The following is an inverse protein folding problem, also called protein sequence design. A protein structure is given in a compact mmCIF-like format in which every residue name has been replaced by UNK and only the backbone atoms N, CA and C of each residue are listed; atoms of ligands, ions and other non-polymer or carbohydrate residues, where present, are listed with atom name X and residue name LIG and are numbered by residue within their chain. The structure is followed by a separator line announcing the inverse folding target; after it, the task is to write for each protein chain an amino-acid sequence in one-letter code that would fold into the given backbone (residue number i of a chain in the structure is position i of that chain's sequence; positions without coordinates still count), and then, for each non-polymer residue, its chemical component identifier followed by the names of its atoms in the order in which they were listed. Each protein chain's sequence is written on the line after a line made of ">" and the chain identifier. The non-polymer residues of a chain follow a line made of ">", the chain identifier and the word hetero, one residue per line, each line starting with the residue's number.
data_IF_458337737125
#
_entry.id   IF_458337737125
#
_cell.length_a   1.000
_cell.length_b   1.000
_cell.length_c   1.000
_cell.angle_alpha   90.00
_cell.angle_beta   90.00
_cell.angle_gamma   90.00
#
_symmetry.space_group_name_H-M   'P 1'
#
loop_
_entity.id
_entity.type
_entity.pdbx_description
1 polymer ?
#
# COMPACT_ATOMS: atom_id res chain seq x y z
N UNK A 1 12.93 0.67 12.34
CA UNK A 1 11.57 1.97 11.96
C UNK A 1 10.64 2.02 13.71
N UNK A 2 10.17 3.04 14.03
CA UNK A 2 9.25 3.06 15.06
C UNK A 2 8.36 2.92 14.53
N UNK A 3 7.20 1.80 14.46
CA UNK A 3 6.05 1.74 14.17
C UNK A 3 4.92 1.34 15.38
N UNK A 4 3.78 2.15 15.08
CA UNK A 4 2.54 1.88 16.05
C UNK A 4 2.38 0.98 16.67
N UNK A 5 2.32 0.60 17.69
CA UNK A 5 1.84 -0.57 18.59
C UNK A 5 0.75 -1.61 17.63
N UNK A 6 -0.31 -0.93 17.15
CA UNK A 6 -1.41 -1.47 16.18
C UNK A 6 -0.65 -1.69 15.10
N UNK A 7 0.11 -0.90 14.48
CA UNK A 7 0.69 -1.86 13.12
C UNK A 7 1.32 -2.69 13.50
N UNK A 8 2.05 -3.25 14.57
CA UNK A 8 3.47 -4.52 15.16
C UNK A 8 2.86 -5.50 16.02
N UNK A 9 1.49 -4.90 16.09
CA UNK A 9 0.78 -6.07 16.69
C UNK A 9 0.09 -7.08 15.61
N UNK A 10 -0.40 -6.59 14.11
CA UNK A 10 -1.74 -6.98 13.84
C UNK A 10 -0.30 -7.71 12.31
N UNK A 11 0.97 -7.06 11.89
CA UNK A 11 1.83 -7.69 10.87
C UNK A 11 2.45 -8.71 11.61
N UNK A 12 1.79 -9.16 10.38
CA UNK A 12 2.89 -11.22 9.91
C UNK A 12 3.11 -11.04 8.79
N UNK A 13 4.08 -11.96 8.18
CA UNK A 13 4.67 -12.50 7.48
C UNK A 13 3.86 -12.44 6.06
N UNK A 14 3.62 -11.95 4.97
CA UNK A 14 2.64 -11.96 4.06
C UNK A 14 1.60 -10.76 3.97
N UNK A 15 1.31 -10.04 5.14
CA UNK A 15 0.03 -8.83 5.74
C UNK A 15 0.72 -7.01 5.06
N UNK A 16 0.16 -6.63 4.43
CA UNK A 16 0.68 -5.19 4.07
C UNK A 16 -1.01 -4.76 5.42
N UNK A 17 -0.24 -3.93 6.31
CA UNK A 17 -1.17 -2.32 6.74
C UNK A 17 -0.49 -1.02 6.56
N UNK A 18 -1.71 -0.37 6.50
CA UNK A 18 -1.85 1.10 6.37
C UNK A 18 -1.12 1.60 7.25
N UNK A 19 -0.26 2.43 7.44
CA UNK A 19 0.69 3.64 8.50
C UNK A 19 0.43 4.98 8.13
N UNK A 20 0.93 6.23 9.68
CA UNK A 20 1.74 6.86 9.25
C UNK A 20 1.53 7.69 8.15
N UNK A 21 0.26 7.87 8.27
CA UNK A 21 -0.48 9.11 7.22
C UNK A 21 -0.46 8.51 5.74
N UNK A 22 0.41 8.27 5.05
CA UNK A 22 0.82 7.95 3.69
C UNK A 22 1.50 6.64 3.18
N UNK A 23 1.59 6.09 4.58
CA UNK A 23 2.85 4.66 4.47
C UNK A 23 2.57 3.25 4.63
N UNK A 24 2.28 2.50 3.68
CA UNK A 24 2.09 0.78 3.62
C UNK A 24 3.26 0.40 4.53
N UNK A 25 3.22 -0.83 4.95
CA UNK A 25 4.13 -1.63 6.00
C UNK A 25 4.14 -3.17 5.37
N UNK A 26 4.46 -3.76 4.56
CA UNK A 26 4.34 -5.19 4.10
C UNK A 26 5.86 -6.18 4.99
N UNK A 27 5.32 -6.50 6.07
CA UNK A 27 5.99 -8.02 6.48
C UNK A 27 6.37 -9.12 5.18
N UNK A 28 7.52 -9.14 4.81
CA UNK A 28 7.82 -9.77 3.94
C UNK A 28 9.39 -9.96 3.28
N UNK A 29 9.77 -11.16 3.12
CA UNK A 29 11.25 -11.49 2.59
C UNK A 29 10.94 -11.41 0.93
N UNK A 30 9.54 -11.55 0.50
CA UNK A 30 9.22 -11.14 -1.21
C UNK A 30 9.33 -9.92 -1.43
N UNK A 31 9.98 -8.59 -1.78
CA UNK A 31 10.36 -7.24 -2.38
C UNK A 31 10.81 -6.99 -3.53
N UNK A 32 10.26 -5.84 -4.28
CA UNK A 32 10.65 -5.85 -5.73
C UNK A 32 12.57 -5.76 -5.39
N UNK A 33 13.21 -6.37 -6.52
CA UNK A 33 14.55 -6.20 -6.74
C UNK A 33 14.81 -4.47 -7.27
N UNK A 34 13.58 -4.73 -8.26
CA UNK A 34 14.06 -3.11 -8.90
C UNK A 34 12.64 -2.52 -8.61
N UNK A 35 13.08 -0.90 -7.93
CA UNK A 35 11.94 0.19 -7.87
C UNK A 35 10.91 1.06 -8.95
N UNK A 36 11.67 0.92 -9.86
CA UNK A 36 11.48 1.65 -11.34
C UNK A 36 11.23 0.63 -12.29
N UNK A 37 9.33 -0.08 -12.34
CA UNK A 37 8.74 -1.17 -12.76
C UNK A 37 7.41 -0.54 -12.69
N UNK A 38 6.87 -0.97 -13.72
CA UNK A 38 5.28 -0.54 -14.14
C UNK A 38 4.87 -0.77 -13.02
N UNK A 39 4.01 -0.43 -12.08
CA UNK A 39 3.21 -0.60 -11.42
C UNK A 39 1.38 -0.79 -11.58
N UNK A 40 0.91 -1.31 -11.59
CA UNK A 40 -0.72 -1.82 -11.61
C UNK A 40 -1.44 -1.20 -10.61
N UNK A 41 -2.26 -0.75 -10.32
CA UNK A 41 -3.29 -0.35 -9.66
C UNK A 41 -4.93 -0.66 -9.44
N UNK A 42 -5.54 -1.63 -8.52
CA UNK A 42 -6.58 -1.81 -9.02
C UNK A 42 -6.95 -1.93 -7.41
N UNK A 43 -8.82 -1.78 -7.24
CA UNK A 43 -9.34 -1.25 -6.39
C UNK A 43 -10.63 -1.96 -6.27
N UNK A 44 -11.06 -2.58 -5.05
CA UNK A 44 -12.23 -3.10 -4.64
C UNK A 44 -12.92 -3.06 -3.17
N UNK A 45 -14.30 -2.53 -3.53
CA UNK A 45 -15.13 -2.72 -2.08
C UNK A 45 -15.13 -4.15 -1.68
N UNK A 46 -15.31 -4.43 -0.49
CA UNK A 46 -15.85 -6.06 -0.39
C UNK A 46 -17.01 -5.74 1.32
N UNK A 47 -18.27 -4.88 0.62
CA UNK A 47 -19.14 -4.81 2.09
C UNK A 47 -18.97 -2.87 2.20
N UNK A 48 -17.87 -3.07 3.26
CA UNK A 48 -17.59 -1.92 4.17
C UNK A 48 -16.29 -1.54 4.13
N UNK A 49 -15.77 -2.42 3.86
CA UNK A 49 -13.95 -2.36 3.24
C UNK A 49 -13.28 -2.11 1.69
N UNK A 50 -12.55 -1.38 1.54
CA UNK A 50 -11.94 -1.04 0.31
C UNK A 50 -10.69 -1.55 0.15
N UNK A 51 -10.10 -2.12 -0.25
CA UNK A 51 -8.91 -2.43 -0.62
C UNK A 51 -8.23 -2.14 -1.46
N UNK A 52 -6.89 -1.70 -1.42
CA UNK A 52 -6.02 -1.28 -2.95
C UNK A 52 -5.00 -2.34 -3.36
N UNK A 53 -4.77 -2.49 -4.06
CA UNK A 53 -4.23 -3.85 -5.01
C UNK A 53 -3.09 -3.11 -5.73
N UNK A 54 -1.68 -3.24 -5.69
CA UNK A 54 -0.82 -2.76 -6.26
C UNK A 54 0.39 -4.20 -7.31
N UNK A 55 0.08 -4.38 -8.11
CA UNK A 55 1.04 -5.36 -9.11
C UNK A 55 2.13 -4.59 -9.49
N UNK A 56 3.00 -5.40 -9.34
CA UNK A 56 4.53 -4.49 -9.07
C UNK A 56 5.31 -5.90 -10.22
N UNK A 57 5.39 -4.85 -11.45
CA UNK A 57 5.66 -5.62 -12.41
C UNK A 57 7.38 -5.77 -12.42
N UNK A 58 8.23 -6.24 -11.31
CA UNK A 58 9.64 -5.91 -11.18
C UNK A 58 10.48 -7.48 -11.81
N UNK A 59 9.03 -8.87 -11.47
CA UNK A 59 10.16 -10.13 -12.42
C UNK A 59 8.22 -10.60 -13.28
N UNK A 60 8.29 -10.10 -14.59
CA UNK A 60 7.17 -10.57 -15.65
C UNK A 60 6.70 -12.41 -15.53
N UNK A 61 7.32 -12.83 -14.82
CA UNK A 61 6.97 -14.23 -14.20
C UNK A 61 6.25 -14.81 -13.35
N UNK A 62 6.62 -13.72 -12.31
CA UNK A 62 6.15 -13.85 -10.63
C UNK A 62 5.99 -12.29 -10.65
N UNK A 63 4.61 -11.40 -10.64
CA UNK A 63 5.12 -10.20 -10.29
C UNK A 63 4.23 -10.13 -8.83
N UNK A 64 5.01 -9.18 -7.83
CA UNK A 64 4.56 -8.93 -6.39
C UNK A 64 3.29 -8.42 -6.17
N UNK A 65 2.24 -8.89 -5.75
CA UNK A 65 1.37 -8.20 -5.44
C UNK A 65 0.91 -8.03 -3.91
N UNK A 66 0.72 -6.39 -4.09
CA UNK A 66 1.03 -5.62 -2.45
C UNK A 66 -0.95 -5.20 -2.17
N UNK A 67 -1.32 -5.88 -1.20
CA UNK A 67 -2.51 -5.79 -0.65
C UNK A 67 -3.07 -5.38 0.41
N UNK A 68 -3.60 -3.93 0.82
CA UNK A 68 -3.71 -3.77 2.24
C UNK A 68 -5.33 -3.29 2.16
N UNK A 69 -6.53 -3.05 2.83
CA UNK A 69 -7.43 -2.27 3.67
C UNK A 69 -7.06 -0.85 3.97
N UNK A 70 -7.98 -0.21 3.22
CA UNK A 70 -7.76 1.54 3.46
C UNK A 70 -8.89 2.21 4.57
N UNK A 71 -8.79 2.99 4.79
CA UNK A 71 -10.13 3.75 5.75
C UNK A 71 -9.88 5.56 4.66
N UNK A 72 -10.68 5.99 4.95
CA UNK A 72 -10.98 7.15 4.90
C UNK A 72 -9.62 8.21 4.73
N UNK A 73 -9.57 7.93 6.03
CA UNK A 73 -8.12 8.99 6.94
C UNK A 73 -7.11 8.89 5.47
N UNK A 74 -6.71 7.62 5.45
CA UNK A 74 -5.47 7.32 4.93
C UNK A 74 -5.94 7.99 3.03
N UNK A 75 -7.43 7.65 2.87
CA UNK A 75 -7.76 8.07 1.26
C UNK A 75 -7.51 9.98 0.88
N UNK A 76 -7.82 10.30 1.81
CA UNK A 76 -7.68 11.66 2.28
C UNK A 76 -6.50 12.35 2.25
N UNK A 77 -5.23 11.51 3.23
CA UNK A 77 -3.98 11.64 3.08
C UNK A 77 -2.88 12.00 1.53
N UNK A 78 -3.49 10.38 1.04
CA UNK A 78 -2.92 9.98 0.03
C UNK A 78 -3.86 10.87 -1.19
N UNK A 79 -5.10 11.63 -0.98
CA UNK A 79 -5.31 12.94 -2.25
C UNK A 79 -4.55 13.81 -1.84
N UNK A 80 -3.69 14.24 -0.70
CA UNK A 80 -2.86 15.78 -0.83
C UNK A 80 -1.92 15.56 -1.67
N UNK A 81 -1.15 14.52 -0.85
CA UNK A 81 0.11 13.85 -1.62
C UNK A 81 0.71 13.13 -2.96
N UNK A 82 -0.58 12.56 -3.44
CA UNK A 82 -0.86 12.02 -4.95
C UNK A 82 0.14 11.12 -4.32
N UNK A 83 0.62 9.89 -3.49
CA UNK A 83 1.72 9.35 -3.50
C UNK A 83 1.75 8.50 -2.12
N UNK A 84 2.13 7.35 -2.05
CA UNK A 84 2.26 6.60 -0.83
C UNK A 84 3.66 5.88 -1.02
N UNK A 85 4.47 5.47 0.37
CA UNK A 85 5.47 4.77 0.44
C UNK A 85 4.70 3.46 0.66
N UNK A 86 5.52 2.41 0.28
CA UNK A 86 5.49 1.04 0.60
C UNK A 86 6.79 0.70 1.14
N UNK A 87 6.80 0.26 2.30
CA UNK A 87 8.39 0.05 3.10
C UNK A 87 8.01 -1.73 3.51
N UNK A 88 9.13 -2.42 2.73
CA UNK A 88 9.64 -3.83 2.74
C UNK A 88 10.32 -4.39 4.14
N UNK A 89 9.66 -5.09 5.24
CA UNK A 89 10.12 -5.39 6.39
C UNK A 89 10.39 -6.73 6.77
N UNK A 90 11.78 -7.20 7.62
CA UNK A 90 11.91 -8.30 8.46
C UNK A 90 10.61 -8.60 9.26
N UNK A 91 10.80 -10.03 9.84
CA UNK A 91 10.00 -10.60 11.06
C UNK A 91 10.70 -9.43 12.39
N UNK A 92 11.74 -8.88 12.50
CA UNK A 92 12.46 -8.29 13.26
C UNK A 92 11.93 -6.43 13.25
N UNK A 93 11.09 -6.02 12.09
CA UNK A 93 10.91 -5.11 12.03
C UNK A 93 12.17 -3.90 10.96
N UNK A 94 12.90 -4.69 10.65
CA UNK A 94 14.09 -4.04 9.50
C UNK A 94 13.65 -3.28 8.89
N UNK A 95 13.76 -2.49 7.85
CA UNK A 95 13.22 -2.26 6.37
C UNK A 95 14.93 -2.98 5.64
N UNK A 96 13.77 -3.65 5.03
CA UNK A 96 14.71 -4.08 3.94
C UNK A 96 14.50 -3.52 2.43
N UNK A 97 13.48 -3.24 2.23
CA UNK A 97 13.19 -1.93 0.81
C UNK A 97 12.34 -0.95 1.31
N UNK A 98 12.30 -0.13 -0.13
CA UNK A 98 10.98 0.66 0.06
C UNK A 98 10.54 1.06 -1.00
N UNK A 99 9.49 1.10 -2.00
CA UNK A 99 8.73 1.35 -2.96
C UNK A 99 8.11 2.55 -3.04
N UNK A 100 7.95 3.67 -3.62
CA UNK A 100 6.72 4.81 -3.59
C UNK A 100 6.00 4.92 -5.23
N UNK A 101 4.97 4.80 -4.75
CA UNK A 101 4.07 4.86 -5.75
C UNK A 101 3.34 5.86 -5.54
N UNK A 102 2.86 6.80 -6.89
CA UNK A 102 2.24 8.10 -6.97
C UNK A 102 1.16 7.51 -7.89
N UNK A 103 0.48 8.50 -7.92
CA UNK A 103 -1.51 8.10 -8.41
C UNK A 103 -1.77 9.19 -8.95
N UNK A 104 -2.34 8.96 -10.17
CA UNK A 104 -2.83 9.93 -11.31
C UNK A 104 -4.15 10.85 -10.59
N UNK A 105 -4.70 11.61 -11.12
CA UNK A 105 -5.78 12.18 -10.92
C UNK A 105 -7.12 11.58 -11.01
N UNK A 106 -7.10 10.37 -11.82
CA UNK A 106 -8.23 9.47 -12.25
C UNK A 106 -8.50 8.43 -10.91
N UNK A 107 -6.77 8.29 -10.40
CA UNK A 107 -6.83 6.87 -9.22
C UNK A 107 -7.07 7.54 -8.38
N UNK A 108 -6.82 9.37 -7.68
CA UNK A 108 -7.39 9.59 -6.75
C UNK A 108 -8.99 9.73 -7.07
N UNK A 109 -9.40 10.03 -8.01
CA UNK A 109 -11.02 10.11 -8.06
C UNK A 109 -11.50 9.00 -7.77
N UNK A 110 -10.92 7.91 -8.25
CA UNK A 110 -11.68 6.47 -8.38
C UNK A 110 -11.74 6.13 -6.58
N UNK A 111 -10.59 6.74 -5.97
CA UNK A 111 -9.96 5.73 -4.50
C UNK A 111 -11.23 6.64 -3.29
N UNK A 112 -11.67 7.73 -3.94
CA UNK A 112 -12.39 9.03 -3.08
C UNK A 112 -13.84 8.55 -3.05
N UNK A 113 -14.52 8.24 -4.42
CA UNK A 113 -15.67 7.62 -4.95
C UNK A 113 -15.89 6.16 -3.73
N UNK A 114 -15.10 5.40 -3.91
CA UNK A 114 -14.76 4.05 -3.20
C UNK A 114 -15.24 4.08 -1.94
N UNK A 115 -14.70 4.54 -1.40
CA UNK A 115 -14.50 5.12 0.07
C UNK A 115 -15.59 6.19 0.84
N UNK A 116 -16.54 6.54 -0.13
CA UNK A 116 -17.39 7.75 0.49
C UNK A 116 -16.89 8.84 0.50
N UNK A 117 -15.94 9.70 0.06
CA UNK A 117 -15.37 10.95 0.10
C UNK A 117 -16.28 11.77 -1.18
N UNK A 118 -16.94 11.07 -1.86
CA UNK A 118 -17.34 11.94 -3.22
C UNK A 118 -16.08 11.85 -4.60
N UNK A 119 -16.92 12.93 -5.29
CA UNK A 119 -15.74 13.29 -6.60
C UNK A 119 -14.48 14.32 -6.17
#
# INVERSE_FOLDING_TARGET
>A
MELPPEVRNNLSEGVCLTCCNNSVICMTSDYPKNTNVEVLFEIDKEGREVILRHIVMDDPSNPLTVEYSVDTKFVENVSQTKSINIYFVDENFNEENKLRITFSDDEIRVMRREIGLGT
#
